data_IF_465790702087
#
_entry.id   IF_465790702087
#
_cell.length_a   1.000
_cell.length_b   1.000
_cell.length_c   1.000
_cell.angle_alpha   90.00
_cell.angle_beta   90.00
_cell.angle_gamma   90.00
#
_symmetry.space_group_name_H-M   'P 1'
#
loop_
_entity.id
_entity.type
_entity.pdbx_description
1 polymer ?
#
# COMPACT_ATOMS: atom_id res chain seq x y z
N UNK A 1 -40.00 -45.73 -42.47
CA UNK A 1 -38.69 -45.47 -43.27
C UNK A 1 -38.55 -43.94 -42.81
N UNK A 2 -38.47 -43.38 -41.75
CA UNK A 2 -37.98 -41.70 -41.70
C UNK A 2 -36.61 -41.48 -40.65
N UNK A 3 -36.44 -40.88 -41.71
CA UNK A 3 -35.01 -40.14 -41.97
C UNK A 3 -34.94 -39.37 -40.76
N UNK A 4 -33.93 -39.43 -39.93
CA UNK A 4 -33.43 -38.14 -38.98
C UNK A 4 -32.85 -37.35 -39.60
N UNK A 5 -32.91 -35.77 -39.70
CA UNK A 5 -32.49 -34.65 -39.72
C UNK A 5 -31.56 -34.10 -38.68
N UNK A 6 -30.42 -34.55 -38.54
CA UNK A 6 -29.52 -33.99 -37.20
C UNK A 6 -29.31 -32.38 -37.51
N UNK A 7 -29.89 -31.81 -36.71
CA UNK A 7 -29.42 -30.12 -36.87
C UNK A 7 -28.62 -29.75 -35.92
N UNK A 8 -27.02 -29.55 -36.38
CA UNK A 8 -26.19 -28.99 -35.87
C UNK A 8 -26.38 -27.68 -35.59
N UNK A 9 -26.47 -27.10 -34.63
CA UNK A 9 -26.72 -25.64 -33.80
C UNK A 9 -24.91 -25.60 -33.80
N UNK A 10 -24.43 -24.52 -34.47
CA UNK A 10 -23.49 -23.46 -34.56
C UNK A 10 -23.18 -22.47 -33.70
N UNK A 11 -22.99 -22.76 -32.08
CA UNK A 11 -22.37 -21.60 -31.15
C UNK A 11 -21.57 -21.05 -31.95
N UNK A 12 -21.73 -19.84 -32.30
CA UNK A 12 -20.85 -18.71 -32.55
C UNK A 12 -19.90 -18.13 -31.14
N UNK A 13 -18.76 -18.35 -30.42
CA UNK A 13 -18.98 -17.33 -29.13
C UNK A 13 -17.90 -16.26 -29.64
N UNK A 14 -18.46 -15.05 -29.25
CA UNK A 14 -17.99 -14.24 -29.55
C UNK A 14 -17.03 -13.85 -28.35
N UNK A 15 -15.53 -14.40 -28.45
CA UNK A 15 -14.47 -13.92 -27.98
C UNK A 15 -14.10 -12.27 -27.71
N UNK A 16 -14.97 -11.63 -26.78
CA UNK A 16 -14.57 -9.86 -26.36
C UNK A 16 -12.93 -10.61 -25.85
N UNK A 17 -12.17 -10.52 -26.66
CA UNK A 17 -11.14 -9.85 -26.20
C UNK A 17 -10.87 -8.56 -25.15
N UNK A 18 -10.99 -8.69 -24.24
CA UNK A 18 -10.90 -7.35 -23.22
C UNK A 18 -9.68 -7.97 -22.42
N UNK A 19 -8.71 -6.63 -23.25
CA UNK A 19 -6.91 -6.71 -23.27
C UNK A 19 -7.20 -6.42 -21.08
N UNK A 20 -7.33 -6.75 -20.62
CA UNK A 20 -6.87 -6.77 -18.99
C UNK A 20 -4.95 -6.65 -19.30
N UNK A 21 -4.40 -6.09 -18.46
CA UNK A 21 -3.17 -5.61 -18.40
C UNK A 21 -2.73 -7.06 -17.87
N UNK A 22 -1.43 -7.76 -18.53
CA UNK A 22 -1.04 -9.02 -18.26
C UNK A 22 -0.26 -9.26 -16.72
N UNK A 23 -0.26 -8.33 -15.81
CA UNK A 23 0.47 -8.95 -14.42
C UNK A 23 -0.61 -9.57 -13.22
N UNK A 24 -2.23 -9.28 -13.60
CA UNK A 24 -3.05 -9.67 -12.54
C UNK A 24 -3.21 -11.28 -12.73
N UNK A 25 -2.79 -12.14 -14.15
CA UNK A 25 -3.30 -12.99 -14.76
C UNK A 25 -2.25 -14.16 -14.34
N UNK A 26 -1.00 -13.92 -13.26
CA UNK A 26 -0.10 -14.85 -13.05
C UNK A 26 -0.80 -15.24 -11.63
N UNK A 27 -0.55 -14.66 -10.51
CA UNK A 27 -1.69 -14.87 -9.43
C UNK A 27 -2.67 -16.12 -9.01
N UNK A 28 -3.44 -14.84 -10.19
CA UNK A 28 -4.88 -15.85 -10.49
C UNK A 28 -4.92 -17.58 -11.16
N UNK A 29 -3.73 -17.82 -12.08
CA UNK A 29 -3.34 -19.03 -12.43
C UNK A 29 -2.35 -19.59 -11.91
N UNK A 30 -1.47 -18.87 -11.05
CA UNK A 30 -0.87 -19.86 -9.84
C UNK A 30 -2.28 -20.24 -8.64
N UNK A 31 -2.89 -19.00 -8.25
CA UNK A 31 -3.73 -19.74 -7.25
C UNK A 31 -5.08 -20.26 -7.90
N UNK A 32 -5.50 -20.89 -9.43
CA UNK A 32 -5.93 -21.99 -9.29
C UNK A 32 -5.69 -22.98 -10.41
N UNK A 33 -4.29 -23.08 -9.70
CA UNK A 33 -3.59 -24.47 -9.74
C UNK A 33 -3.73 -25.13 -8.61
N UNK A 34 -5.02 -25.81 -8.35
CA UNK A 34 -4.57 -26.63 -6.91
C UNK A 34 -3.26 -27.85 -7.41
N UNK A 35 -2.29 -27.62 -6.99
CA UNK A 35 -1.36 -28.50 -7.21
C UNK A 35 -1.17 -28.97 -5.68
N UNK A 36 -1.82 -30.39 -5.24
CA UNK A 36 -1.76 -30.48 -3.89
C UNK A 36 -0.18 -30.85 -3.90
N UNK A 37 1.32 -30.35 -4.62
CA UNK A 37 2.20 -30.80 -3.81
C UNK A 37 3.04 -30.15 -2.60
N UNK A 38 3.19 -30.91 -1.62
CA UNK A 38 3.87 -30.17 -0.69
C UNK A 38 4.72 -29.07 -0.85
N UNK A 39 4.82 -27.69 0.31
CA UNK A 39 5.55 -27.30 0.11
C UNK A 39 7.04 -27.57 0.43
N UNK A 40 7.88 -26.96 -0.11
CA UNK A 40 9.74 -27.52 -0.21
C UNK A 40 10.41 -26.56 0.17
N UNK A 41 10.12 -26.04 1.73
CA UNK A 41 11.12 -25.42 2.35
C UNK A 41 12.68 -25.45 1.43
N UNK A 42 13.35 -24.22 1.82
CA UNK A 42 14.10 -24.22 0.96
C UNK A 42 15.39 -23.83 2.64
N UNK A 43 16.49 -24.13 2.85
CA UNK A 43 17.79 -23.95 3.69
C UNK A 43 18.62 -22.83 3.06
N UNK A 44 18.55 -21.66 4.10
CA UNK A 44 19.55 -20.56 3.55
C UNK A 44 21.05 -21.39 3.35
N UNK A 45 21.59 -21.55 2.08
CA UNK A 45 23.13 -21.29 1.68
C UNK A 45 24.08 -20.59 2.93
N UNK A 46 23.69 -19.54 2.32
CA UNK A 46 24.33 -18.68 3.31
C UNK A 46 23.99 -17.61 4.55
N UNK A 47 24.24 -18.28 5.47
CA UNK A 47 23.73 -17.92 6.67
C UNK A 47 24.56 -16.66 7.61
N UNK A 48 25.82 -16.09 7.21
CA UNK A 48 26.41 -15.18 7.32
C UNK A 48 25.64 -14.06 7.91
N UNK A 49 26.34 -13.49 9.22
CA UNK A 49 25.35 -12.00 9.39
C UNK A 49 25.82 -10.99 8.51
N UNK A 50 26.73 -10.98 8.01
CA UNK A 50 26.59 -9.68 6.30
C UNK A 50 26.44 -10.09 5.24
N UNK A 51 25.56 -11.24 5.22
CA UNK A 51 25.04 -11.58 3.86
C UNK A 51 23.39 -11.46 4.08
N UNK A 52 22.98 -11.97 5.60
CA UNK A 52 21.74 -11.68 5.88
C UNK A 52 21.17 -10.28 6.07
N UNK A 53 22.25 -9.47 6.35
CA UNK A 53 21.87 -7.97 6.03
C UNK A 53 21.94 -7.10 4.93
N UNK A 54 22.01 -7.79 3.83
CA UNK A 54 22.28 -7.43 2.82
C UNK A 54 20.63 -7.35 1.89
N UNK A 55 19.63 -6.45 2.53
CA UNK A 55 18.43 -6.05 1.95
C UNK A 55 18.58 -4.98 1.68
N UNK A 56 17.20 -4.27 0.63
CA UNK A 56 17.43 -3.08 0.82
C UNK A 56 15.89 -2.66 1.32
N UNK A 57 16.27 -1.74 2.30
CA UNK A 57 15.42 -0.83 3.05
C UNK A 57 15.03 0.93 2.80
N UNK A 58 14.40 1.59 1.80
CA UNK A 58 14.01 2.68 1.53
C UNK A 58 14.06 3.80 2.49
N UNK A 59 13.90 3.47 4.00
CA UNK A 59 13.83 4.00 4.90
C UNK A 59 15.17 3.79 6.12
N UNK A 60 16.01 4.78 5.58
CA UNK A 60 17.07 4.97 6.21
C UNK A 60 17.27 5.02 7.67
N UNK A 61 16.34 5.74 7.97
CA UNK A 61 15.93 6.01 9.68
C UNK A 61 15.77 4.03 10.54
N UNK A 62 14.71 3.54 9.79
CA UNK A 62 14.81 1.98 10.04
C UNK A 62 15.14 0.97 9.65
N UNK A 63 16.72 1.11 9.06
CA UNK A 63 17.38 0.42 8.34
C UNK A 63 18.22 -0.31 8.97
N UNK A 64 18.88 0.16 10.26
CA UNK A 64 19.70 -0.69 11.10
C UNK A 64 18.89 -1.85 12.22
N UNK A 65 17.47 -1.31 11.99
CA UNK A 65 16.50 -2.32 13.10
C UNK A 65 16.39 -3.03 12.03
N UNK A 66 15.94 -2.46 10.95
CA UNK A 66 15.09 -4.07 9.80
C UNK A 66 16.56 -5.29 9.70
N UNK A 67 17.83 -4.78 9.37
CA UNK A 67 18.59 -5.20 9.25
C UNK A 67 18.77 -6.32 10.50
N UNK A 68 18.79 -5.86 11.51
CA UNK A 68 18.78 -6.95 12.96
C UNK A 68 17.69 -7.96 12.89
N UNK A 69 16.49 -7.14 12.79
CA UNK A 69 15.26 -8.12 12.84
C UNK A 69 15.35 -9.07 11.50
N UNK A 70 16.10 -9.15 10.57
CA UNK A 70 15.76 -9.86 9.65
C UNK A 70 17.04 -11.16 10.34
N UNK A 71 17.89 -11.12 10.12
CA UNK A 71 19.42 -11.65 10.92
C UNK A 71 18.15 -12.58 12.03
N UNK A 72 17.70 -12.09 13.45
CA UNK A 72 17.11 -12.77 13.96
C UNK A 72 16.05 -13.18 14.17
N UNK A 73 15.15 -13.12 12.67
CA UNK A 73 14.23 -14.20 12.25
C UNK A 73 14.56 -15.44 12.06
N UNK A 74 15.55 -14.90 10.42
CA UNK A 74 16.23 -16.42 10.15
C UNK A 74 16.69 -17.22 11.10
N UNK A 75 17.41 -16.47 12.23
CA UNK A 75 17.90 -16.95 13.29
C UNK A 75 17.13 -18.67 13.71
N UNK A 76 15.90 -17.76 14.29
CA UNK A 76 15.10 -18.42 14.94
C UNK A 76 14.33 -19.11 14.26
N UNK A 77 13.86 -18.80 12.70
CA UNK A 77 13.47 -19.63 11.90
C UNK A 77 14.38 -21.39 11.39
N UNK A 78 15.30 -21.03 11.91
CA UNK A 78 16.43 -22.30 11.50
C UNK A 78 16.82 -21.98 9.85
N UNK A 79 17.16 -21.04 9.88
CA UNK A 79 17.99 -20.64 8.20
C UNK A 79 16.90 -20.90 7.09
N UNK A 80 15.82 -21.45 7.36
CA UNK A 80 14.81 -21.47 6.26
C UNK A 80 13.87 -20.62 5.40
N UNK A 81 13.39 -20.55 4.66
CA UNK A 81 12.83 -19.14 3.80
C UNK A 81 11.40 -19.70 4.13
N UNK A 82 10.47 -18.07 4.53
CA UNK A 82 9.21 -18.29 4.83
C UNK A 82 8.55 -17.70 3.72
N UNK A 83 8.84 -16.98 2.62
CA UNK A 83 7.49 -16.75 1.76
C UNK A 83 7.67 -17.66 0.53
N UNK A 84 8.66 -18.08 -0.18
CA UNK A 84 9.35 -18.89 -1.06
C UNK A 84 9.72 -20.03 -1.00
N UNK A 85 9.11 -20.85 -1.30
CA UNK A 85 9.57 -22.17 -1.35
C UNK A 85 9.89 -22.52 -2.72
N UNK A 86 10.66 -23.88 -3.12
CA UNK A 86 11.45 -24.08 -3.84
C UNK A 86 11.17 -24.41 -5.41
N UNK A 87 9.40 -24.97 -5.02
CA UNK A 87 8.41 -25.08 -6.12
C UNK A 87 7.85 -24.05 -6.09
N UNK A 88 6.80 -23.36 -5.36
CA UNK A 88 5.74 -22.06 -5.64
C UNK A 88 6.10 -21.08 -4.62
N UNK A 89 5.23 -20.01 -4.63
CA UNK A 89 5.47 -18.74 -3.51
C UNK A 89 4.81 -19.57 -1.94
N UNK A 90 4.55 -18.95 -0.99
CA UNK A 90 3.84 -19.42 0.25
C UNK A 90 2.50 -18.78 -0.26
N UNK A 91 0.99 -19.66 0.29
CA UNK A 91 0.44 -18.42 0.46
C UNK A 91 0.14 -16.94 1.30
N UNK A 92 1.13 -17.28 2.35
CA UNK A 92 1.46 -15.87 2.87
C UNK A 92 2.41 -14.80 1.80
N UNK A 93 3.18 -15.26 1.36
CA UNK A 93 3.28 -13.92 0.09
C UNK A 93 2.25 -13.67 -0.91
N UNK A 94 1.43 -14.36 -1.00
CA UNK A 94 0.32 -13.72 -2.15
C UNK A 94 -0.83 -12.79 -1.29
N UNK A 95 -1.37 -13.43 0.22
CA UNK A 95 -1.84 -12.47 1.05
C UNK A 95 -0.85 -11.01 1.71
N UNK A 96 0.54 -10.96 1.40
CA UNK A 96 1.41 -9.90 1.51
C UNK A 96 1.23 -8.80 0.95
N UNK A 97 1.53 -9.51 -0.89
CA UNK A 97 1.35 -8.39 -2.01
C UNK A 97 0.04 -7.91 -2.23
N UNK A 98 -0.77 -8.74 -1.77
CA UNK A 98 -2.70 -8.16 -1.94
C UNK A 98 -2.52 -7.36 -0.63
N UNK A 99 -2.28 -7.45 0.50
CA UNK A 99 -2.52 -6.18 1.61
C UNK A 99 -1.53 -5.21 1.23
N UNK A 100 -0.54 -5.25 0.60
CA UNK A 100 0.34 -3.91 0.36
C UNK A 100 -0.41 -3.01 -0.68
N UNK A 101 -1.40 -3.88 -1.65
CA UNK A 101 -2.03 -2.85 -2.63
C UNK A 101 -2.92 -2.40 -1.96
N UNK A 102 -3.73 -2.93 -0.59
CA UNK A 102 -4.76 -1.93 -0.08
C UNK A 102 -4.25 -1.37 1.07
N UNK A 103 -2.76 -1.09 1.24
CA UNK A 103 -2.49 0.04 2.11
C UNK A 103 -2.45 1.71 1.93
N UNK A 104 -2.54 1.42 0.66
CA UNK A 104 -3.19 3.41 0.82
C UNK A 104 -4.15 3.77 1.56
N UNK A 105 -5.41 2.59 1.83
CA UNK A 105 -6.73 3.00 2.42
C UNK A 105 -6.10 3.45 3.91
N UNK A 106 -4.83 2.81 4.37
CA UNK A 106 -4.62 3.63 5.44
C UNK A 106 -3.11 4.49 5.39
N UNK A 107 -3.16 5.37 4.50
CA UNK A 107 -2.43 6.44 4.42
C UNK A 107 -0.75 6.27 4.21
N UNK A 108 -0.82 4.18 4.11
CA UNK A 108 0.64 3.96 3.41
C UNK A 108 0.84 3.99 2.29
N UNK A 109 1.95 3.61 1.39
CA UNK A 109 2.44 4.02 -0.13
C UNK A 109 2.76 2.58 -0.14
N UNK A 110 2.23 2.00 -1.33
CA UNK A 110 2.75 0.26 -1.30
C UNK A 110 4.14 0.46 -2.04
N UNK A 111 4.81 1.15 -2.40
CA UNK A 111 6.11 1.42 -3.60
C UNK A 111 6.80 1.56 -2.25
N UNK A 112 6.80 2.57 -0.60
CA UNK A 112 7.64 2.15 -0.17
C UNK A 112 8.22 1.24 0.19
N UNK A 113 7.38 -0.16 0.34
CA UNK A 113 7.53 -1.52 0.87
C UNK A 113 7.65 -2.71 -0.44
N UNK A 114 8.07 -1.45 -1.56
CA UNK A 114 8.56 -2.59 -3.04
C UNK A 114 7.65 -3.36 -3.50
N UNK A 115 6.42 -3.05 -3.36
CA UNK A 115 5.50 -4.39 -3.37
C UNK A 115 5.42 -4.53 -4.65
N UNK A 116 5.39 -3.32 -5.97
CA UNK A 116 5.49 -4.02 -7.50
C UNK A 116 7.15 -4.61 -7.77
N UNK A 117 8.11 -4.52 -7.29
CA UNK A 117 9.63 -5.07 -7.06
C UNK A 117 9.36 -5.98 -6.65
N UNK A 118 8.58 -6.55 -5.53
CA UNK A 118 8.60 -7.77 -5.05
C UNK A 118 7.88 -8.95 -5.96
N UNK A 119 6.72 -8.07 -6.35
CA UNK A 119 5.48 -9.05 -7.03
C UNK A 119 6.02 -9.28 -8.45
N UNK A 120 7.04 -8.20 -8.64
CA UNK A 120 7.54 -8.97 -10.05
C UNK A 120 8.91 -9.77 -10.04
N UNK A 121 9.45 -9.37 -9.23
CA UNK A 121 10.76 -10.30 -8.86
C UNK A 121 10.30 -11.84 -8.81
N UNK A 122 9.53 -12.22 -7.92
CA UNK A 122 9.08 -13.42 -7.79
C UNK A 122 8.25 -14.18 -8.80
N UNK A 123 7.68 -13.23 -9.65
CA UNK A 123 6.99 -13.93 -10.96
C UNK A 123 8.10 -14.06 -11.59
N UNK A 124 9.11 -13.46 -12.09
CA UNK A 124 10.22 -13.53 -12.90
C UNK A 124 11.08 -15.30 -12.38
N UNK A 125 11.13 -14.85 -10.96
CA UNK A 125 11.89 -16.17 -10.75
C UNK A 125 11.35 -17.68 -10.36
N UNK A 126 10.01 -17.91 -10.54
CA UNK A 126 9.12 -18.98 -10.87
C UNK A 126 9.28 -19.24 -12.58
N UNK A 127 9.21 -18.37 -13.43
CA UNK A 127 9.24 -18.44 -14.70
C UNK A 127 10.86 -18.67 -15.38
N UNK A 128 11.61 -18.53 -14.77
CA UNK A 128 13.26 -18.51 -15.28
C UNK A 128 13.89 -19.48 -14.10
N UNK A 129 13.91 -20.81 -13.87
CA UNK A 129 14.18 -21.55 -13.13
C UNK A 129 16.21 -22.11 -13.26
N UNK A 130 16.72 -21.00 -13.64
CA UNK A 130 17.91 -21.21 -13.83
C UNK A 130 18.73 -21.41 -12.86
N UNK A 131 20.41 -21.68 -13.20
CA UNK A 131 21.39 -22.00 -12.00
C UNK A 131 21.64 -21.45 -10.87
N UNK A 132 20.92 -19.94 -11.08
CA UNK A 132 21.13 -18.96 -9.78
C UNK A 132 19.97 -18.95 -9.19
N UNK A 133 18.85 -19.68 -9.70
CA UNK A 133 17.23 -20.08 -8.94
C UNK A 133 17.01 -19.55 -7.62
N UNK A 134 17.94 -21.30 -6.82
CA UNK A 134 18.24 -20.98 -5.15
C UNK A 134 18.49 -19.89 -4.60
N UNK A 135 19.62 -19.30 -5.10
CA UNK A 135 20.77 -18.01 -4.41
C UNK A 135 20.17 -16.51 -4.91
N UNK A 136 18.80 -16.79 -5.49
CA UNK A 136 18.21 -15.44 -5.98
C UNK A 136 16.99 -15.66 -4.88
N UNK A 137 16.20 -17.21 -4.88
CA UNK A 137 15.00 -17.44 -4.14
C UNK A 137 15.21 -16.93 -2.70
N UNK A 138 16.60 -17.20 -2.17
CA UNK A 138 17.00 -16.58 -0.48
C UNK A 138 17.08 -15.42 -0.56
N UNK A 139 17.40 -14.45 -1.28
CA UNK A 139 17.79 -12.82 -2.13
C UNK A 139 16.30 -12.04 -1.24
N UNK A 140 15.67 -13.00 -2.11
CA UNK A 140 14.42 -12.42 -2.81
C UNK A 140 13.47 -13.11 -1.00
N UNK A 141 13.26 -14.04 -1.21
CA UNK A 141 12.85 -13.87 0.71
C UNK A 141 12.71 -13.29 1.96
N UNK A 142 14.25 -12.78 1.52
CA UNK A 142 14.76 -11.65 2.58
C UNK A 142 14.00 -10.62 2.53
N UNK A 143 14.44 -10.11 1.12
CA UNK A 143 13.51 -8.78 0.50
C UNK A 143 12.08 -8.33 1.23
N UNK A 144 11.66 -9.62 0.86
CA UNK A 144 10.27 -9.92 1.65
C UNK A 144 10.16 -9.29 2.73
N UNK A 145 11.22 -9.95 3.72
CA UNK A 145 11.27 -10.04 4.99
C UNK A 145 11.43 -8.85 5.89
N UNK A 146 12.32 -8.58 5.07
CA UNK A 146 12.35 -6.77 4.92
C UNK A 146 11.77 -6.06 5.18
N UNK A 147 10.78 -6.03 3.97
CA UNK A 147 9.70 -5.24 3.43
C UNK A 147 8.76 -5.71 5.00
N UNK A 148 8.37 -6.81 5.41
CA UNK A 148 7.34 -7.12 6.04
C UNK A 148 7.39 -6.36 7.52
N UNK A 149 8.75 -6.64 7.63
CA UNK A 149 9.30 -6.03 9.33
C UNK A 149 9.59 -4.66 9.34
N UNK A 150 9.71 -3.83 8.11
CA UNK A 150 9.42 -2.34 7.90
C UNK A 150 8.23 -2.01 8.05
N UNK A 151 6.95 -2.79 7.34
CA UNK A 151 5.49 -2.34 7.24
C UNK A 151 5.03 -2.42 8.86
N UNK A 152 5.43 -3.83 9.33
CA UNK A 152 4.79 -3.68 11.30
C UNK A 152 5.87 -3.09 11.77
N UNK A 153 6.39 -2.39 11.39
CA UNK A 153 7.64 -1.11 12.77
C UNK A 153 6.68 0.05 11.79
N UNK A 154 6.57 0.43 10.69
CA UNK A 154 5.42 1.58 10.40
C UNK A 154 4.45 1.67 11.36
N UNK A 155 3.41 0.30 11.11
CA UNK A 155 2.53 0.77 11.91
C UNK A 155 2.75 0.74 13.48
N UNK A 156 3.35 -0.01 14.33
CA UNK A 156 3.72 -0.24 15.65
C UNK A 156 3.93 0.50 16.10
N UNK A 157 4.94 1.53 15.44
CA UNK A 157 6.36 2.86 15.77
C UNK A 157 5.37 4.13 15.34
N UNK A 158 5.08 4.13 14.61
CA UNK A 158 4.70 5.23 13.24
C UNK A 158 5.58 5.29 12.20
N UNK A 159 5.65 6.19 11.12
CA UNK A 159 6.67 6.24 10.26
C UNK A 159 7.42 7.47 10.38
N UNK A 160 7.10 8.51 11.15
CA UNK A 160 7.97 9.35 11.37
C UNK A 160 8.91 9.39 12.22
N UNK A 161 9.91 9.77 12.36
CA UNK A 161 11.16 9.53 13.54
C UNK A 161 10.94 10.71 13.97
N UNK A 162 11.08 10.38 15.84
CA UNK A 162 11.42 11.32 16.29
C UNK A 162 12.83 11.49 16.20
N UNK A 163 12.90 12.79 15.81
CA UNK A 163 13.77 13.95 15.68
C UNK A 163 13.84 15.29 16.71
N UNK A 164 15.04 15.45 17.10
CA UNK A 164 15.11 16.53 17.74
C UNK A 164 14.58 16.93 19.28
N UNK A 165 14.28 18.17 19.89
CA UNK A 165 13.90 18.25 21.08
C UNK A 165 11.99 17.82 21.60
N UNK A 166 11.71 17.31 20.06
CA UNK A 166 10.20 16.87 20.60
C UNK A 166 10.29 15.23 20.82
N UNK A 167 11.53 14.87 21.48
CA UNK A 167 11.28 13.44 21.98
C UNK A 167 11.30 13.82 23.19
N UNK A 168 11.48 14.89 23.89
CA UNK A 168 11.37 15.54 24.88
C UNK A 168 9.87 15.58 25.40
N UNK A 169 8.87 15.66 24.74
CA UNK A 169 7.98 16.08 24.97
C UNK A 169 6.71 14.82 24.81
N UNK A 170 6.74 14.19 23.84
CA UNK A 170 6.21 12.76 23.12
C UNK A 170 6.77 11.76 23.88
N UNK A 171 6.95 11.43 25.22
CA UNK A 171 7.31 10.50 25.59
C UNK A 171 6.42 9.11 25.40
N UNK A 172 6.53 8.32 24.12
CA UNK A 172 5.57 7.36 23.71
C UNK A 172 6.12 5.92 24.86
N UNK A 173 5.84 5.76 26.34
CA UNK A 173 5.34 4.46 26.81
C UNK A 173 4.85 3.57 25.56
N UNK A 174 4.97 3.53 24.43
CA UNK A 174 4.21 2.21 23.73
C UNK A 174 5.43 1.05 24.16
N UNK A 175 5.02 0.21 24.43
CA UNK A 175 5.62 -1.12 24.57
C UNK A 175 6.37 -1.89 24.03
N UNK A 176 7.77 -2.09 23.50
CA UNK A 176 7.87 -2.78 22.22
C UNK A 176 7.19 -4.02 21.37
N UNK A 177 7.16 -3.70 20.85
CA UNK A 177 6.21 -4.72 19.72
C UNK A 177 7.19 -5.48 19.14
N UNK A 178 7.17 -6.54 18.95
CA UNK A 178 8.01 -7.66 18.89
C UNK A 178 7.82 -8.33 17.30
N UNK A 179 8.07 -7.08 15.91
CA UNK A 179 7.67 -7.60 15.10
C UNK A 179 8.29 -8.99 14.10
N UNK A 180 9.49 -9.64 14.76
CA UNK A 180 9.89 -10.82 14.62
C UNK A 180 9.02 -12.35 15.13
N UNK A 181 8.98 -12.05 16.30
CA UNK A 181 7.83 -12.86 17.33
C UNK A 181 6.38 -12.83 16.00
N UNK A 182 5.96 -11.96 15.86
CA UNK A 182 4.95 -11.67 15.20
C UNK A 182 5.03 -12.72 13.58
N UNK A 183 6.06 -12.48 12.95
CA UNK A 183 6.46 -12.88 11.52
C UNK A 183 6.52 -15.00 11.78
N UNK A 184 6.76 -15.04 13.22
CA UNK A 184 7.34 -16.52 13.59
C UNK A 184 6.16 -17.35 13.64
N UNK A 185 5.06 -15.92 14.23
CA UNK A 185 3.55 -17.16 14.64
C UNK A 185 2.91 -17.08 13.43
N UNK A 186 2.99 -16.30 12.14
CA UNK A 186 2.32 -16.17 11.21
C UNK A 186 2.32 -17.65 10.90
N UNK A 187 0.62 -18.41 10.02
CA UNK A 187 0.70 -19.25 9.37
C UNK A 187 0.23 -19.40 8.50
N UNK A 188 0.91 -20.05 6.73
CA UNK A 188 0.35 -19.45 5.73
C UNK A 188 -0.81 -19.70 5.51
N UNK A 189 -2.01 -19.55 6.36
CA UNK A 189 -3.70 -19.67 6.16
C UNK A 189 -3.72 -18.38 6.45
N UNK A 190 -2.70 -17.78 7.63
CA UNK A 190 -3.42 -15.62 7.74
C UNK A 190 -4.23 -15.37 6.96
N UNK A 191 -4.64 -14.33 7.35
CA UNK A 191 -5.08 -13.15 6.71
C UNK A 191 -4.23 -12.29 7.18
N UNK A 192 -3.21 -11.39 6.33
CA UNK A 192 -2.10 -10.26 6.08
C UNK A 192 -3.19 -8.99 6.90
N UNK A 193 -4.39 -9.60 5.27
CA UNK A 193 -5.01 -7.80 6.16
C UNK A 193 -5.49 -7.34 7.73
N UNK A 194 -6.13 -8.50 8.41
CA UNK A 194 -7.05 -8.78 9.59
C UNK A 194 -5.77 -8.14 10.18
N UNK A 195 -4.56 -9.14 10.40
CA UNK A 195 -3.63 -8.89 10.84
C UNK A 195 -2.81 -7.56 11.09
N UNK A 196 -2.73 -6.55 9.82
CA UNK A 196 -2.22 -5.64 9.78
C UNK A 196 -3.62 -4.38 10.10
N UNK A 197 -4.56 -4.49 10.35
CA UNK A 197 -5.56 -4.26 10.69
C UNK A 197 -5.75 -3.78 12.64
N UNK A 198 -5.33 -5.20 12.90
CA UNK A 198 -5.20 -5.14 14.53
C UNK A 198 -4.03 -4.99 14.93
N UNK A 199 -2.53 -4.24 13.83
CA UNK A 199 -1.67 -3.52 14.66
C UNK A 199 -2.42 -1.90 14.53
N UNK A 200 -3.10 -1.61 14.09
CA UNK A 200 -3.31 -0.04 13.56
C UNK A 200 -3.76 0.05 15.09
N UNK A 201 -3.87 1.80 15.26
CA UNK A 201 -4.55 2.43 16.25
C UNK A 201 -5.83 1.99 16.48
N UNK A 202 -6.44 1.73 17.30
CA UNK A 202 -7.56 1.11 17.74
C UNK A 202 -8.77 2.30 18.46
N UNK A 203 -7.90 4.05 18.68
CA UNK A 203 -8.97 4.94 19.21
C UNK A 203 -9.62 5.48 17.65
N UNK A 204 -10.62 5.26 18.58
CA UNK A 204 -11.94 6.27 18.00
C UNK A 204 -11.92 7.49 16.77
N UNK A 205 -10.97 8.52 17.46
CA UNK A 205 -10.67 9.10 16.51
C UNK A 205 -9.89 9.28 15.40
N UNK A 206 -8.60 7.75 15.61
CA UNK A 206 -7.80 7.43 14.29
C UNK A 206 -8.82 7.04 13.12
N UNK A 207 -9.90 5.93 13.60
CA UNK A 207 -10.78 5.43 12.64
C UNK A 207 -11.76 6.04 11.77
N UNK A 208 -12.05 7.42 13.01
CA UNK A 208 -12.87 7.92 11.91
C UNK A 208 -12.12 9.34 10.83
N UNK A 209 -10.66 9.37 11.48
CA UNK A 209 -9.12 10.10 10.07
C UNK A 209 -9.45 9.29 8.82
N UNK A 210 -9.17 7.33 9.06
CA UNK A 210 -9.17 6.82 8.52
C UNK A 210 -10.30 6.61 7.63
N UNK A 211 -11.17 6.63 8.20
CA UNK A 211 -12.53 6.30 7.18
C UNK A 211 -13.11 7.44 6.46
N UNK A 212 -12.63 9.07 6.60
CA UNK A 212 -12.45 10.14 6.52
C UNK A 212 -11.48 10.30 4.89
N UNK A 213 -10.29 9.66 5.39
CA UNK A 213 -9.23 9.62 4.25
C UNK A 213 -9.92 8.86 2.95
N UNK A 214 -10.28 7.66 3.05
CA UNK A 214 -11.11 6.57 2.29
C UNK A 214 -11.76 7.24 1.60
N UNK A 215 -12.51 8.16 2.05
CA UNK A 215 -13.73 9.03 1.41
C UNK A 215 -12.99 10.07 0.40
N UNK A 216 -12.11 10.67 1.16
CA UNK A 216 -10.84 11.72 0.10
C UNK A 216 -10.80 10.91 -1.04
N UNK A 217 -9.97 9.56 -0.98
CA UNK A 217 -9.36 9.22 -2.13
C UNK A 217 -10.34 8.66 -3.14
N UNK A 218 -11.33 8.42 -2.63
CA UNK A 218 -12.68 8.19 -3.96
C UNK A 218 -12.83 9.82 -4.34
N UNK A 219 -12.43 10.53 -4.10
CA UNK A 219 -12.70 12.00 -4.50
C UNK A 219 -11.98 12.12 -5.81
N UNK A 220 -12.87 11.95 -7.20
CA UNK A 220 -11.69 12.61 -8.82
C UNK A 220 -11.68 13.94 -9.07
N UNK A 221 -12.49 14.76 -7.74
CA UNK A 221 -12.52 16.43 -8.37
C UNK A 221 -10.77 16.80 -8.62
N UNK A 222 -10.96 16.99 -9.68
CA UNK A 222 -9.42 17.85 -10.14
C UNK A 222 -9.40 19.22 -9.35
N UNK A 223 -8.52 19.20 -7.99
CA UNK A 223 -8.22 20.75 -7.24
C UNK A 223 -7.25 20.77 -8.39
N UNK A 224 -6.95 21.62 -9.05
CA UNK A 224 -5.75 22.09 -9.47
C UNK A 224 -5.52 23.89 -8.32
N UNK A 225 -4.24 22.89 -8.10
CA UNK A 225 -3.51 24.27 -7.37
C UNK A 225 -3.28 25.66 -7.60
N UNK A 226 -4.17 26.43 -7.16
CA UNK A 226 -4.00 28.10 -7.84
C UNK A 226 -3.64 28.57 -6.53
N UNK A 227 -2.00 29.72 -7.19
CA UNK A 227 -1.55 30.54 -6.20
C UNK A 227 -2.75 31.91 -6.07
N UNK A 228 -3.38 31.92 -4.82
CA UNK A 228 -4.09 33.04 -4.71
C UNK A 228 -3.09 34.25 -4.47
N UNK A 229 -2.87 34.86 -5.66
CA UNK A 229 -1.96 36.24 -5.77
C UNK A 229 -2.48 37.10 -4.60
N UNK A 230 -1.13 37.92 -3.90
CA UNK A 230 -0.89 38.49 -2.66
C UNK A 230 -2.09 39.67 -2.66
N UNK A 231 -3.74 39.40 -2.34
CA UNK A 231 -4.77 39.90 -2.12
C UNK A 231 -4.34 41.26 -1.89
N UNK A 232 -4.53 42.07 -1.95
CA UNK A 232 -3.68 43.45 -0.85
C UNK A 232 -4.92 44.07 0.15
N UNK A 233 -6.40 43.13 -0.20
CA UNK A 233 -7.35 43.61 1.27
C UNK A 233 -8.57 42.15 0.60
N UNK A 234 -9.29 41.94 1.79
CA UNK A 234 -10.14 41.12 1.59
C UNK A 234 -11.35 41.38 2.51
N UNK A 235 -11.32 42.70 1.95
CA UNK A 235 -12.65 43.68 2.78
C UNK A 235 -13.96 43.27 1.43
N UNK A 236 -15.08 43.57 2.13
CA UNK A 236 -16.17 43.86 1.17
C UNK A 236 -15.94 44.95 0.22
N UNK A 237 -16.18 45.07 -1.00
CA UNK A 237 -16.34 45.66 -1.80
C UNK A 237 -14.91 45.79 -2.87
N UNK A 238 -13.61 45.38 -1.94
CA UNK A 238 -12.76 45.14 -2.77
C UNK A 238 -12.67 44.23 -4.38
N UNK A 239 -11.93 44.57 -5.35
CA UNK A 239 -12.27 44.10 -6.59
C UNK A 239 -10.75 43.45 -7.02
N UNK A 240 -10.57 42.06 -7.21
CA UNK A 240 -9.72 41.40 -8.12
C UNK A 240 -10.09 40.39 -8.66
N UNK A 241 -9.16 40.32 -9.95
CA UNK A 241 -9.69 38.40 -10.88
C UNK A 241 -9.35 37.52 -9.94
N UNK A 242 -8.75 37.73 -9.02
CA UNK A 242 -8.17 36.30 -8.06
C UNK A 242 -9.88 36.12 -7.61
N UNK A 243 -10.50 36.79 -7.17
CA UNK A 243 -11.79 36.51 -6.19
C UNK A 243 -12.58 35.79 -7.02
N UNK A 244 -12.53 35.42 -8.48
CA UNK A 244 -13.55 34.94 -9.39
C UNK A 244 -13.03 33.62 -9.17
N UNK A 245 -11.58 33.39 -9.24
CA UNK A 245 -11.15 31.97 -9.26
C UNK A 245 -11.14 31.59 -8.18
N UNK A 246 -11.10 32.75 -6.73
CA UNK A 246 -11.28 31.78 -5.31
C UNK A 246 -12.92 31.15 -5.40
N UNK A 247 -13.95 32.05 -5.60
CA UNK A 247 -15.51 31.39 -5.68
C UNK A 247 -15.56 30.35 -6.52
N UNK A 248 -14.75 30.05 -7.84
CA UNK A 248 -14.84 28.84 -8.84
C UNK A 248 -14.35 27.85 -7.55
N UNK A 249 -13.39 28.12 -7.09
CA UNK A 249 -12.44 26.93 -6.14
C UNK A 249 -13.20 26.40 -5.02
N UNK A 250 -13.88 27.70 -3.97
CA UNK A 250 -15.38 27.83 -2.99
C UNK A 250 -15.91 26.13 -3.81
N UNK A 251 -16.12 27.06 -4.69
CA UNK A 251 -17.67 26.21 -5.32
C UNK A 251 -17.73 24.69 -6.24
N UNK A 252 -16.66 24.35 -6.47
CA UNK A 252 -16.21 22.70 -6.54
C UNK A 252 -16.10 22.11 -5.54
N UNK A 253 -16.17 22.75 -4.51
CA UNK A 253 -15.82 21.94 -2.64
C UNK A 253 -16.83 22.26 -2.30
N UNK A 254 -18.00 22.41 -2.58
CA UNK A 254 -19.05 22.63 -2.19
C UNK A 254 -19.67 24.14 -1.65
N UNK A 255 -18.98 24.69 -1.79
CA UNK A 255 -18.95 26.34 -0.72
C UNK A 255 -19.68 27.09 -2.36
N UNK A 256 -21.05 26.85 -1.97
CA UNK A 256 -21.17 27.96 -3.47
C UNK A 256 -21.26 29.37 -2.99
N UNK A 257 -20.52 30.21 -3.03
CA UNK A 257 -20.56 31.53 -3.01
C UNK A 257 -20.65 32.14 -3.75
N UNK A 258 -22.18 32.53 -4.16
CA UNK A 258 -22.54 33.41 -5.41
C UNK A 258 -22.50 34.63 -5.19
N UNK A 259 -22.14 35.43 -5.95
CA UNK A 259 -22.00 36.79 -6.21
C UNK A 259 -23.34 37.15 -6.34
N UNK A 260 -23.22 38.29 -5.42
CA UNK A 260 -24.02 39.46 -5.10
C UNK A 260 -24.14 40.56 -6.23
N UNK A 261 -22.97 40.64 -6.64
CA UNK A 261 -22.49 41.67 -7.31
C UNK A 261 -21.99 41.11 -8.89
N UNK A 262 -20.76 42.37 -8.70
CA UNK A 262 -19.60 41.86 -10.11
C UNK A 262 -19.00 40.61 -9.25
N UNK A 263 -18.89 39.05 -9.74
CA UNK A 263 -17.97 38.17 -10.00
C UNK A 263 -16.61 38.41 -9.38
N UNK A 264 -15.77 39.40 -9.58
CA UNK A 264 -14.28 39.64 -9.24
C UNK A 264 -14.36 40.47 -7.69
N UNK A 265 -15.62 40.81 -7.24
CA UNK A 265 -15.73 41.98 -5.71
C UNK A 265 -15.86 40.60 -4.98
N UNK A 266 -15.56 40.91 -3.62
CA UNK A 266 -15.27 40.35 -2.38
C UNK A 266 -16.90 41.00 -1.77
N UNK A 267 -18.04 40.25 -1.34
CA UNK A 267 -19.09 40.33 -1.47
C UNK A 267 -18.90 39.63 0.68
N UNK A 268 -20.32 39.87 1.17
CA UNK A 268 -20.33 38.97 3.01
C UNK A 268 -20.47 37.59 2.30
N UNK A 269 -21.16 37.34 1.10
CA UNK A 269 -21.28 35.70 1.21
C UNK A 269 -19.60 35.21 0.84
N UNK A 270 -19.31 35.94 -0.34
CA UNK A 270 -17.87 34.79 0.18
C UNK A 270 -16.92 34.83 1.15
N UNK A 271 -16.86 35.97 1.56
CA UNK A 271 -16.38 35.88 3.37
C UNK A 271 -16.92 35.11 3.75
N UNK A 272 -18.26 34.62 3.70
CA UNK A 272 -18.69 33.31 4.47
C UNK A 272 -18.13 32.25 4.40
N UNK A 273 -18.48 31.91 2.79
CA UNK A 273 -18.07 30.97 2.04
C UNK A 273 -16.12 30.49 2.85
N UNK A 274 -15.44 31.24 2.52
CA UNK A 274 -14.24 31.18 3.32
C UNK A 274 -14.36 31.22 4.27
N UNK A 275 -14.92 31.43 5.19
CA UNK A 275 -14.90 30.84 6.84
C UNK A 275 -15.31 29.46 7.51
N UNK A 276 -16.38 29.36 6.10
CA UNK A 276 -17.38 27.95 6.46
C UNK A 276 -16.05 26.68 5.83
N UNK A 277 -15.26 27.18 4.79
CA UNK A 277 -14.11 26.21 4.30
C UNK A 277 -12.69 25.93 5.38
N UNK A 278 -12.73 27.05 6.18
CA UNK A 278 -11.81 27.02 7.03
C UNK A 278 -12.15 26.28 8.65
N UNK A 279 -13.30 26.21 8.85
CA UNK A 279 -13.69 25.78 9.97
C UNK A 279 -13.67 24.38 9.83
#
# INVERSE_FOLDING_TARGET
MLKHICLLSVVILFAACRDKGKNGDLLDEMAGREINEPYEPLFLQDTAVASLKKVTIKDNYYKPAIEREVVNFYKKYNYQTRWLYQNKPSPLFASYIKTLTELTDYGFFPQNYRQHELDSLVGHLYQHKDSLFLKQLETTDREITASFLLLTRHLTQGRIPKVGDDVRVWKRNKPIFDNVELLLKLKDTDSLSTVIEALQPQQTFYKAMAQKYKELLKDTTSYMPFAIADLKSFAVGYSDSTVVVLRNQLGLRGYKPMAQGAPAQVDSLLIEAVKQFQR
#
